data_IF_020442833260
#
_entry.id   IF_020442833260
#
_cell.length_a   1.000
_cell.length_b   1.000
_cell.length_c   1.000
_cell.angle_alpha   90.00
_cell.angle_beta   90.00
_cell.angle_gamma   90.00
#
_symmetry.space_group_name_H-M   'P 1'
#
loop_
_entity.id
_entity.type
_entity.pdbx_description
1 polymer ?
#
# COMPACT_ATOMS: atom_id res chain seq x y z
N UNK A 1 -26.17 -47.79 35.30
CA UNK A 1 -26.29 -46.57 34.51
C UNK A 1 -25.27 -46.64 33.48
N UNK A 2 -25.93 -47.06 32.26
CA UNK A 2 -24.82 -46.85 30.85
C UNK A 2 -25.25 -45.19 30.30
N UNK A 3 -24.03 -44.93 29.95
CA UNK A 3 -23.83 -43.38 29.03
C UNK A 3 -24.89 -43.88 28.04
N UNK A 4 -25.33 -42.45 27.95
CA UNK A 4 -26.48 -42.14 26.79
C UNK A 4 -25.77 -42.67 25.48
N UNK A 5 -26.87 -42.63 24.18
CA UNK A 5 -26.28 -43.25 23.29
C UNK A 5 -25.88 -41.75 22.78
N UNK A 6 -26.57 -40.94 23.06
CA UNK A 6 -25.69 -38.80 22.37
C UNK A 6 -24.25 -39.23 22.61
N UNK A 7 -23.71 -39.85 23.78
CA UNK A 7 -22.19 -39.53 24.27
C UNK A 7 -21.21 -40.01 23.08
N UNK A 8 -22.02 -41.54 22.86
CA UNK A 8 -21.06 -42.49 21.50
C UNK A 8 -21.26 -41.85 19.99
N UNK A 9 -22.47 -41.12 20.16
CA UNK A 9 -22.84 -40.53 18.85
C UNK A 9 -21.46 -39.29 18.80
N UNK A 10 -21.49 -38.48 19.38
CA UNK A 10 -20.60 -37.13 19.88
C UNK A 10 -19.16 -37.62 20.19
N UNK A 11 -18.73 -38.88 20.65
CA UNK A 11 -17.31 -39.37 20.38
C UNK A 11 -17.23 -40.12 19.14
N UNK A 12 -18.20 -40.96 18.37
CA UNK A 12 -17.36 -41.36 16.46
C UNK A 12 -17.64 -40.13 15.89
N UNK A 13 -18.22 -39.01 15.62
CA UNK A 13 -17.69 -38.17 15.06
C UNK A 13 -16.72 -37.49 15.09
N UNK A 14 -15.60 -37.67 16.62
CA UNK A 14 -14.42 -36.99 16.89
C UNK A 14 -13.37 -38.20 15.81
N UNK A 15 -13.69 -39.42 15.96
CA UNK A 15 -12.65 -40.59 15.66
C UNK A 15 -13.34 -41.12 14.12
N UNK A 16 -13.99 -40.93 13.18
CA UNK A 16 -14.45 -40.66 12.31
C UNK A 16 -13.89 -39.60 11.16
N UNK A 17 -13.38 -38.67 11.24
CA UNK A 17 -12.76 -37.82 10.27
C UNK A 17 -13.56 -37.13 9.37
N UNK A 18 -14.76 -36.77 9.78
CA UNK A 18 -15.69 -36.10 8.90
C UNK A 18 -15.66 -35.01 9.17
N UNK A 19 -14.52 -34.47 8.37
CA UNK A 19 -14.28 -32.90 7.71
C UNK A 19 -14.85 -33.02 6.83
N UNK A 20 -16.36 -31.34 7.17
CA UNK A 20 -17.23 -31.62 5.69
C UNK A 20 -16.07 -31.21 4.09
N UNK A 21 -16.59 -31.94 3.11
CA UNK A 21 -15.35 -32.08 2.05
C UNK A 21 -15.84 -30.27 1.58
N UNK A 22 -16.19 -29.00 2.05
CA UNK A 22 -15.64 -28.03 1.88
C UNK A 22 -15.12 -27.46 2.97
N UNK A 23 -15.30 -27.68 4.18
CA UNK A 23 -13.96 -27.15 5.30
C UNK A 23 -12.50 -28.17 4.67
N UNK A 24 -12.53 -29.32 4.46
CA UNK A 24 -11.49 -29.62 3.73
C UNK A 24 -10.73 -29.05 2.97
N UNK A 25 -11.47 -29.02 1.85
CA UNK A 25 -10.96 -27.82 0.59
C UNK A 25 -10.79 -26.46 0.81
N UNK A 26 -11.52 -25.20 1.78
CA UNK A 26 -11.24 -24.59 2.27
C UNK A 26 -9.36 -24.47 3.09
N UNK A 27 -9.22 -25.81 4.28
CA UNK A 27 -8.15 -25.88 4.76
C UNK A 27 -7.18 -26.00 3.68
N UNK A 28 -7.05 -27.08 2.37
CA UNK A 28 -6.42 -27.41 1.76
C UNK A 28 -5.90 -26.23 0.51
N UNK A 29 -7.10 -25.61 0.53
CA UNK A 29 -7.01 -23.86 -0.28
C UNK A 29 -5.60 -23.11 0.30
N UNK A 30 -6.21 -22.75 1.91
CA UNK A 30 -4.98 -21.97 2.63
C UNK A 30 -4.03 -22.53 2.99
N UNK A 31 -3.61 -23.77 2.87
CA UNK A 31 -2.30 -24.30 3.06
C UNK A 31 -1.58 -24.11 1.65
N UNK A 32 -2.22 -24.54 0.71
CA UNK A 32 -1.59 -23.93 -0.67
C UNK A 32 -1.01 -22.70 -0.69
N UNK A 33 -1.76 -21.65 0.25
CA UNK A 33 -1.58 -20.48 -0.59
C UNK A 33 -0.32 -20.21 1.06
N UNK A 34 -0.28 -20.83 1.95
CA UNK A 34 0.89 -20.56 2.71
C UNK A 34 2.24 -21.27 2.14
N UNK A 35 2.15 -21.99 1.77
CA UNK A 35 3.05 -22.71 0.68
C UNK A 35 3.83 -21.52 -0.15
N UNK A 36 3.23 -21.11 -0.93
CA UNK A 36 3.41 -20.20 -2.05
C UNK A 36 3.77 -18.97 -1.45
N UNK A 37 3.49 -18.26 -0.60
CA UNK A 37 3.88 -17.42 0.52
C UNK A 37 5.25 -17.92 1.11
N UNK A 38 5.58 -18.78 1.26
CA UNK A 38 6.69 -19.17 2.17
C UNK A 38 7.77 -19.25 0.63
N UNK A 39 7.65 -19.41 -0.26
CA UNK A 39 8.67 -19.56 -1.37
C UNK A 39 9.52 -18.48 -1.47
N UNK A 40 10.97 -18.58 -1.32
CA UNK A 40 12.08 -18.60 -1.21
C UNK A 40 12.16 -18.02 -2.62
N UNK A 41 12.35 -16.75 -3.72
CA UNK A 41 13.28 -16.76 -4.42
C UNK A 41 14.75 -16.45 -4.84
N UNK A 42 15.98 -16.63 -5.91
CA UNK A 42 17.11 -16.69 -5.70
C UNK A 42 17.74 -15.04 -5.68
N UNK A 43 16.56 -14.13 -6.37
CA UNK A 43 16.96 -12.79 -5.82
C UNK A 43 16.38 -12.43 -5.65
N UNK A 44 16.25 -11.18 -4.38
CA UNK A 44 15.51 -10.33 -3.82
C UNK A 44 14.37 -9.44 -4.56
N UNK A 45 13.42 -9.18 -4.19
CA UNK A 45 12.21 -8.57 -4.99
C UNK A 45 11.44 -7.19 -4.12
N UNK A 46 11.24 -6.51 -4.83
CA UNK A 46 10.58 -5.38 -4.42
C UNK A 46 9.24 -5.50 -5.65
N UNK A 47 8.31 -4.96 -4.51
CA UNK A 47 6.66 -4.95 -4.58
C UNK A 47 6.48 -3.90 -4.28
N UNK A 48 5.85 -2.95 -5.39
CA UNK A 48 5.23 -2.01 -5.22
C UNK A 48 3.91 -2.25 -5.14
N UNK A 49 3.01 -1.25 -4.18
CA UNK A 49 1.49 -0.93 -4.13
C UNK A 49 1.37 0.28 -4.19
N UNK A 50 0.41 0.40 -5.26
CA UNK A 50 -0.38 1.64 -6.13
C UNK A 50 -1.78 1.88 -5.91
N UNK A 51 -1.66 2.55 -5.98
CA UNK A 51 -3.54 2.93 -5.68
C UNK A 51 -4.01 4.44 -7.00
N UNK A 52 -4.42 5.00 -7.58
CA UNK A 52 -5.07 5.80 -8.44
C UNK A 52 -5.59 6.73 -7.84
N UNK A 53 -6.33 6.61 -6.24
CA UNK A 53 -6.92 7.53 -5.80
C UNK A 53 -6.54 7.26 -4.07
N UNK A 54 -7.10 8.08 -3.32
CA UNK A 54 -7.07 8.27 -2.21
C UNK A 54 -8.03 7.42 -1.08
N UNK A 55 -7.46 6.93 -0.07
CA UNK A 55 -8.23 6.01 0.98
C UNK A 55 -9.30 4.72 0.17
N UNK A 56 -8.26 4.25 -0.42
CA UNK A 56 -9.18 2.68 -0.83
C UNK A 56 -7.90 2.02 -0.29
N UNK A 57 -7.35 2.40 0.71
CA UNK A 57 -6.77 0.74 1.54
C UNK A 57 -5.35 0.72 0.90
N UNK A 58 -4.94 1.19 0.36
CA UNK A 58 -3.45 1.02 -0.49
C UNK A 58 -2.50 0.71 0.91
N UNK A 59 -2.36 1.85 1.47
CA UNK A 59 -1.26 1.68 3.06
C UNK A 59 -1.86 0.59 4.02
N UNK A 60 -2.81 0.07 4.17
CA UNK A 60 -3.86 -0.95 4.90
C UNK A 60 -3.24 -2.10 3.95
N UNK A 61 -3.12 -2.29 2.81
CA UNK A 61 -3.20 -3.33 1.57
C UNK A 61 -1.36 -3.92 1.86
N UNK A 62 -0.56 -2.86 1.73
CA UNK A 62 0.67 -2.80 2.24
C UNK A 62 0.85 -3.53 3.05
N UNK A 63 0.61 -3.09 4.38
CA UNK A 63 0.98 -3.21 5.90
C UNK A 63 0.63 -4.98 5.94
N UNK A 64 -0.87 -4.99 5.42
CA UNK A 64 -1.33 -6.60 5.92
C UNK A 64 -0.61 -7.52 5.37
N UNK A 65 0.49 -7.12 3.60
CA UNK A 65 0.90 -8.31 3.02
C UNK A 65 1.87 -8.53 3.49
N UNK A 66 2.65 -6.73 4.26
CA UNK A 66 4.48 -7.23 4.67
C UNK A 66 4.78 -7.69 6.26
N UNK A 67 3.22 -7.77 6.76
CA UNK A 67 2.98 -8.60 8.20
C UNK A 67 2.58 -10.09 8.13
N UNK A 68 1.90 -10.20 6.98
CA UNK A 68 1.43 -11.53 6.70
C UNK A 68 2.96 -12.30 6.14
N UNK A 69 3.81 -11.56 5.36
CA UNK A 69 4.98 -12.44 4.84
C UNK A 69 6.22 -12.49 5.89
N UNK A 70 5.98 -11.29 6.81
CA UNK A 70 6.88 -11.60 8.10
C UNK A 70 6.69 -12.79 9.05
N UNK A 71 5.30 -12.75 8.97
CA UNK A 71 4.88 -13.93 10.04
C UNK A 71 5.20 -14.97 9.77
N UNK A 72 4.97 -15.45 8.03
CA UNK A 72 4.95 -16.84 7.65
C UNK A 72 6.06 -17.02 7.12
N UNK A 73 7.12 -16.24 7.01
CA UNK A 73 8.25 -16.34 6.64
C UNK A 73 9.78 -16.35 7.47
N UNK A 74 11.09 -16.99 7.39
CA UNK A 74 11.51 -17.20 8.13
C UNK A 74 12.79 -15.98 8.12
N UNK A 75 12.95 -15.53 6.75
CA UNK A 75 13.64 -14.23 6.29
C UNK A 75 13.00 -12.91 6.99
N UNK A 76 13.81 -11.72 6.99
CA UNK A 76 13.36 -10.66 6.75
C UNK A 76 12.70 -9.81 5.90
N UNK A 77 11.59 -9.02 5.72
CA UNK A 77 10.88 -8.60 4.81
C UNK A 77 11.34 -7.16 5.40
N UNK A 78 11.76 -5.78 4.02
CA UNK A 78 11.39 -4.43 4.29
C UNK A 78 10.19 -4.38 4.15
N UNK A 79 9.49 -2.69 5.05
CA UNK A 79 8.54 -2.29 4.89
C UNK A 79 9.07 -0.71 4.68
N UNK A 80 8.71 -0.42 3.40
CA UNK A 80 9.15 1.41 3.28
C UNK A 80 7.80 2.25 2.79
N UNK A 81 7.55 3.21 3.17
CA UNK A 81 6.55 4.11 2.62
C UNK A 81 7.35 4.71 1.32
N UNK A 82 6.98 5.39 -0.02
CA UNK A 82 7.32 6.36 -0.88
C UNK A 82 6.71 7.65 -0.47
N UNK A 83 5.64 7.76 0.48
CA UNK A 83 4.76 9.12 0.28
C UNK A 83 5.22 10.17 1.17
N UNK A 84 4.85 11.06 0.78
CA UNK A 84 5.25 12.50 1.75
C UNK A 84 3.97 13.15 2.55
N UNK A 85 4.49 13.31 3.87
CA UNK A 85 3.31 13.77 4.65
C UNK A 85 2.33 12.93 5.26
N UNK A 86 2.47 11.57 4.86
CA UNK A 86 1.38 10.94 5.39
C UNK A 86 1.62 10.24 6.83
N UNK A 87 0.91 9.29 7.56
CA UNK A 87 1.05 9.22 9.12
C UNK A 87 2.04 7.99 8.71
N UNK A 88 2.12 7.63 9.93
CA UNK A 88 4.27 6.58 10.01
C UNK A 88 3.07 5.35 10.10
N UNK A 89 4.07 4.25 9.34
CA UNK A 89 3.89 3.22 8.93
C UNK A 89 3.62 2.27 10.39
N UNK A 90 4.93 2.94 11.15
CA UNK A 90 5.31 2.16 12.04
C UNK A 90 4.21 2.73 13.72
N UNK A 91 3.60 4.17 13.35
CA UNK A 91 2.18 4.21 14.36
C UNK A 91 1.29 2.75 14.08
N UNK A 92 1.33 3.13 12.68
CA UNK A 92 -0.17 1.93 12.40
C UNK A 92 0.14 0.36 12.30
N UNK A 93 1.69 -0.14 12.45
CA UNK A 93 1.71 -1.13 13.39
C UNK A 93 1.75 -1.20 14.45
N UNK A 94 2.69 -0.74 15.46
CA UNK A 94 2.74 -1.38 16.49
C UNK A 94 2.82 0.33 17.61
N UNK A 95 2.39 1.56 17.35
CA UNK A 95 2.28 2.65 17.99
C UNK A 95 3.35 3.41 17.93
N UNK A 96 4.69 3.37 17.09
CA UNK A 96 5.71 4.12 16.83
C UNK A 96 6.12 4.23 15.56
N UNK A 97 6.47 5.70 15.69
CA UNK A 97 7.18 6.20 14.62
C UNK A 97 8.62 5.31 13.90
N UNK A 98 8.49 4.99 12.53
CA UNK A 98 9.54 4.54 12.22
C UNK A 98 10.57 5.68 11.58
N UNK A 99 11.75 5.56 11.18
CA UNK A 99 12.39 6.36 10.83
C UNK A 99 12.37 6.65 9.36
N UNK A 100 12.49 7.84 9.26
CA UNK A 100 11.86 8.30 7.37
C UNK A 100 12.93 7.48 6.97
N UNK A 101 13.15 7.58 5.04
CA UNK A 101 14.06 7.08 4.03
C UNK A 101 14.94 7.50 4.57
N UNK A 102 15.39 9.59 4.68
CA UNK A 102 16.63 9.95 4.45
C UNK A 102 17.36 9.50 5.75
N UNK A 103 16.66 9.31 7.16
CA UNK A 103 17.04 9.33 8.40
C UNK A 103 17.58 7.91 8.14
N UNK A 104 17.57 6.92 7.68
CA UNK A 104 18.07 5.60 7.27
C UNK A 104 18.92 5.08 5.90
N UNK A 105 19.20 6.44 5.56
CA UNK A 105 20.06 5.78 4.26
C UNK A 105 21.69 6.78 4.69
N UNK A 106 21.48 8.05 5.68
CA UNK A 106 22.53 8.81 6.47
C UNK A 106 23.28 7.78 7.36
N UNK A 107 22.76 6.66 8.01
CA UNK A 107 23.16 6.12 8.89
C UNK A 107 23.93 4.95 8.20
N UNK A 108 25.24 4.51 9.01
CA UNK A 108 26.21 3.26 8.71
C UNK A 108 26.13 2.73 10.10
N UNK A 109 25.48 1.58 10.52
CA UNK A 109 24.83 0.40 10.00
C UNK A 109 23.61 1.36 9.89
N UNK A 110 22.50 1.17 9.04
CA UNK A 110 21.10 1.59 9.13
C UNK A 110 20.24 0.89 10.05
N UNK A 111 19.65 1.89 10.92
CA UNK A 111 19.08 1.32 12.11
C UNK A 111 17.26 1.61 11.50
N UNK A 112 16.56 0.99 11.24
CA UNK A 112 15.38 0.53 10.86
C UNK A 112 14.19 0.21 12.22
N UNK A 113 12.89 1.06 12.06
CA UNK A 113 12.04 0.51 13.33
C UNK A 113 12.06 -1.68 12.40
N UNK A 114 12.50 -2.19 13.70
CA UNK A 114 11.84 -3.52 13.75
C UNK A 114 10.89 -3.55 14.21
N UNK A 115 9.81 -4.63 13.56
CA UNK A 115 8.94 -5.46 14.13
C UNK A 115 8.71 -6.60 14.15
N UNK A 116 8.32 -7.40 15.17
CA UNK A 116 8.71 -9.04 15.22
C UNK A 116 9.77 -9.09 14.81
N UNK A 117 10.67 -8.85 14.60
CA UNK A 117 12.25 -9.16 14.14
C UNK A 117 12.84 -9.51 13.06
N UNK A 118 11.28 -9.44 12.04
CA UNK A 118 11.22 -9.97 10.87
C UNK A 118 11.03 -8.95 9.61
N UNK A 119 10.19 -8.01 9.98
CA UNK A 119 9.81 -6.75 9.24
C UNK A 119 11.04 -5.38 9.84
N UNK A 120 11.32 -4.77 8.71
CA UNK A 120 12.18 -3.47 9.14
C UNK A 120 11.51 -2.62 8.26
N UNK A 121 11.05 -1.41 9.19
CA UNK A 121 9.90 -0.76 9.00
C UNK A 121 10.72 0.60 8.36
N UNK A 122 10.43 1.21 7.77
CA UNK A 122 10.88 2.99 7.08
C UNK A 122 9.75 3.88 6.50
N UNK A 123 9.85 4.62 7.39
CA UNK A 123 8.66 5.84 7.23
C UNK A 123 8.79 6.53 5.74
N UNK A 124 7.66 7.33 5.19
CA UNK A 124 7.67 8.24 4.20
C UNK A 124 8.42 9.57 4.42
N UNK A 125 8.43 10.20 4.07
CA UNK A 125 9.44 11.48 4.14
C UNK A 125 8.22 12.63 5.06
N UNK A 126 8.61 13.68 5.57
CA UNK A 126 7.67 14.61 5.92
C UNK A 126 7.33 15.47 4.97
N UNK A 127 6.23 16.10 4.71
CA UNK A 127 5.62 16.38 4.17
C UNK A 127 6.56 17.68 3.31
N UNK A 128 7.59 18.53 4.32
CA UNK A 128 8.22 19.37 3.95
C UNK A 128 9.16 19.50 3.32
N UNK A 129 9.64 17.97 3.14
CA UNK A 129 10.94 17.44 3.04
C UNK A 129 10.82 16.03 2.25
N UNK A 130 10.03 15.49 0.67
CA UNK A 130 9.68 14.98 0.30
C UNK A 130 10.86 13.59 -0.03
N UNK A 131 11.07 12.87 -0.03
CA UNK A 131 11.95 12.15 -0.47
C UNK A 131 12.18 11.91 -2.19
N UNK A 132 12.77 12.80 -2.53
CA UNK A 132 13.82 12.66 -3.76
C UNK A 132 13.79 11.21 -4.24
N UNK A 133 14.36 11.08 -5.43
CA UNK A 133 13.87 9.97 -6.27
C UNK A 133 15.22 9.10 -5.95
N UNK A 134 16.37 9.67 -6.07
CA UNK A 134 17.78 8.96 -5.66
C UNK A 134 17.82 8.07 -4.21
N UNK A 135 17.54 9.11 -3.39
CA UNK A 135 17.30 8.84 -1.97
C UNK A 135 16.21 7.52 -1.64
N UNK A 136 15.15 7.35 -3.16
CA UNK A 136 14.49 6.26 -2.61
C UNK A 136 14.99 4.94 -3.52
N UNK A 137 16.14 5.19 -4.83
CA UNK A 137 16.22 4.13 -5.08
C UNK A 137 17.89 3.47 -4.35
N UNK A 138 18.50 4.44 -3.65
CA UNK A 138 19.71 4.03 -2.81
C UNK A 138 18.92 3.20 -1.68
N UNK A 139 17.77 3.40 -1.23
CA UNK A 139 17.38 2.60 -0.01
C UNK A 139 16.83 1.32 -0.60
N UNK A 140 16.21 1.40 -1.81
CA UNK A 140 15.57 0.29 -2.64
C UNK A 140 16.83 -0.96 -2.92
N UNK A 141 18.24 0.00 -3.14
CA UNK A 141 18.87 -1.31 -3.56
C UNK A 141 19.70 -1.49 -2.54
N UNK A 142 19.84 -0.64 -1.39
CA UNK A 142 20.64 -1.59 -0.36
C UNK A 142 19.27 -2.40 0.38
N UNK A 143 18.11 -2.19 0.35
CA UNK A 143 17.37 -3.02 0.78
C UNK A 143 17.52 -4.34 -0.06
N UNK A 144 17.54 -4.73 -0.72
CA UNK A 144 17.38 -5.95 -2.11
C UNK A 144 19.11 -6.47 -1.61
N UNK A 145 19.94 -5.99 -0.78
CA UNK A 145 21.26 -6.32 -0.21
C UNK A 145 20.95 -7.42 1.29
N UNK A 146 19.62 -6.82 1.56
CA UNK A 146 19.63 -6.75 3.61
C UNK A 146 18.07 -8.22 3.15
N UNK A 147 17.32 -7.82 2.45
CA UNK A 147 16.16 -8.23 2.30
C UNK A 147 15.80 -9.32 0.94
N UNK A 148 15.25 -10.43 1.27
CA UNK A 148 14.59 -10.97 0.60
C UNK A 148 13.27 -10.31 -0.19
N UNK A 149 12.55 -9.61 0.57
CA UNK A 149 11.28 -9.18 0.26
C UNK A 149 11.38 -7.65 0.48
N UNK A 150 11.32 -6.91 -0.01
CA UNK A 150 10.68 -5.61 -0.07
C UNK A 150 9.33 -4.89 -0.48
N UNK A 151 8.41 -4.61 0.31
CA UNK A 151 7.35 -3.82 0.47
C UNK A 151 7.13 -2.66 0.17
N UNK A 152 7.03 -1.92 -0.59
CA UNK A 152 6.79 -0.33 -0.81
C UNK A 152 4.88 0.13 -1.21
N UNK A 153 4.96 1.02 0.01
CA UNK A 153 3.81 1.53 -0.05
C UNK A 153 3.81 2.66 -0.69
N UNK A 154 3.82 2.70 -2.17
CA UNK A 154 3.80 4.16 -2.62
C UNK A 154 2.36 5.11 -2.62
N UNK A 155 1.17 4.08 -2.69
CA UNK A 155 -0.37 4.78 -2.63
C UNK A 155 -0.42 5.75 -3.95
N UNK A 156 -1.04 6.79 -3.59
CA UNK A 156 -1.84 7.11 -4.97
C UNK A 156 -0.97 8.27 -4.83
N UNK A 157 0.14 9.03 -4.63
CA UNK A 157 0.33 10.17 -4.41
C UNK A 157 1.59 9.97 -6.04
N UNK A 158 1.65 11.19 -6.63
CA UNK A 158 2.26 10.79 -8.11
C UNK A 158 3.81 11.93 -7.53
N UNK A 159 4.95 11.33 -6.63
CA UNK A 159 6.28 11.84 -6.50
C UNK A 159 7.24 10.94 -7.14
N UNK A 160 8.38 11.40 -7.05
CA UNK A 160 9.82 11.19 -7.57
C UNK A 160 10.16 9.46 -6.96
N UNK A 161 9.79 10.09 -6.11
CA UNK A 161 10.16 8.48 -4.85
C UNK A 161 9.51 7.47 -5.10
N UNK A 162 7.96 7.75 -5.40
CA UNK A 162 6.89 6.66 -6.12
C UNK A 162 6.52 6.37 -7.38
N UNK A 163 7.19 7.07 -8.32
CA UNK A 163 7.80 6.92 -9.49
C UNK A 163 9.09 6.07 -9.88
N UNK A 164 10.27 5.88 -9.08
CA UNK A 164 11.17 5.24 -8.94
C UNK A 164 10.79 3.61 -8.32
N UNK A 165 10.19 3.83 -7.06
CA UNK A 165 9.56 2.41 -6.71
C UNK A 165 8.95 1.90 -7.24
N UNK A 166 8.14 2.59 -8.29
CA UNK A 166 7.25 1.89 -9.61
C UNK A 166 8.00 0.78 -10.25
N UNK A 167 9.46 1.85 -10.63
CA UNK A 167 10.67 1.65 -11.92
C UNK A 167 11.20 0.44 -11.54
N UNK A 168 11.70 0.46 -9.98
CA UNK A 168 12.28 -0.81 -9.29
C UNK A 168 11.71 -1.64 -8.73
N UNK A 169 10.37 -1.98 -8.74
CA UNK A 169 9.27 -3.17 -8.58
C UNK A 169 9.92 -4.57 -9.77
N UNK A 170 9.76 -5.24 -8.92
CA UNK A 170 9.60 -6.59 -9.78
C UNK A 170 8.02 -7.36 -9.65
N UNK A 171 6.93 -6.89 -9.01
CA UNK A 171 5.88 -7.06 -8.84
C UNK A 171 4.89 -5.30 -8.60
N UNK A 172 3.65 -5.40 -9.37
CA UNK A 172 2.48 -4.56 -8.61
C UNK A 172 1.50 -4.77 -8.19
N UNK A 173 0.94 -4.50 -6.65
CA UNK A 173 -0.29 -4.59 -6.32
C UNK A 173 -1.22 -3.47 -6.53
N UNK A 174 -2.01 -3.41 -7.09
CA UNK A 174 -2.74 -2.12 -8.13
C UNK A 174 -4.24 -2.56 -6.49
N UNK A 175 -4.37 -1.20 -5.95
CA UNK A 175 -5.46 -1.42 -4.65
C UNK A 175 -6.16 0.03 -5.27
N UNK A 176 -7.89 -0.65 -5.58
CA UNK A 176 -9.03 -0.29 -5.61
C UNK A 176 -9.77 -0.44 -4.82
N UNK A 177 -11.00 0.52 -5.10
CA UNK A 177 -12.14 0.14 -4.25
C UNK A 177 -13.25 0.03 -5.28
N UNK A 178 -14.53 -0.36 -5.14
CA UNK A 178 -15.52 -0.66 -5.56
C UNK A 178 -16.62 0.12 -6.16
N UNK A 179 -16.30 1.62 -6.24
CA UNK A 179 -16.79 3.04 -5.99
C UNK A 179 -17.02 3.11 -7.76
N UNK A 180 -17.21 4.37 -7.78
CA UNK A 180 -17.98 4.52 -9.10
C UNK A 180 -17.05 4.90 -10.49
N UNK A 181 -15.74 5.80 -9.68
CA UNK A 181 -15.11 6.57 -10.68
C UNK A 181 -13.54 5.44 -10.58
N UNK A 182 -13.76 3.60 -9.83
CA UNK A 182 -12.81 2.53 -9.96
C UNK A 182 -12.05 2.65 -11.21
N UNK A 183 -12.61 2.98 -12.36
CA UNK A 183 -12.10 2.74 -13.70
C UNK A 183 -10.82 3.93 -13.85
N UNK A 184 -11.29 4.93 -13.41
CA UNK A 184 -10.68 5.87 -13.86
C UNK A 184 -9.28 5.73 -13.10
N UNK A 185 -9.50 5.94 -11.37
CA UNK A 185 -8.62 5.56 -10.98
C UNK A 185 -7.87 4.49 -10.89
N UNK A 186 -8.12 3.32 -11.36
CA UNK A 186 -7.27 2.17 -12.12
C UNK A 186 -6.84 2.31 -13.40
N UNK A 187 -7.34 3.25 -14.30
CA UNK A 187 -6.38 3.86 -15.49
C UNK A 187 -5.23 4.59 -14.84
N UNK A 188 -5.07 5.45 -13.79
CA UNK A 188 -4.16 6.18 -13.65
C UNK A 188 -3.08 5.71 -13.22
N UNK A 189 -3.57 4.64 -12.14
CA UNK A 189 -2.37 3.64 -11.71
C UNK A 189 -1.57 2.92 -12.35
N UNK A 190 -2.66 2.27 -13.77
CA UNK A 190 -2.02 1.81 -14.73
C UNK A 190 -0.96 2.29 -15.26
N UNK A 191 -1.34 3.42 -16.08
CA UNK A 191 -0.44 4.28 -16.56
C UNK A 191 0.90 4.52 -16.02
N UNK A 192 1.16 5.19 -14.67
CA UNK A 192 2.30 5.11 -14.22
C UNK A 192 3.33 3.68 -14.16
N UNK A 193 2.45 2.37 -13.66
CA UNK A 193 2.93 0.95 -14.15
C UNK A 193 3.66 0.91 -15.62
N UNK A 194 2.61 1.32 -16.62
CA UNK A 194 2.84 1.27 -18.37
C UNK A 194 4.55 1.85 -18.40
N UNK A 195 4.41 3.32 -18.19
CA UNK A 195 5.57 4.38 -18.28
C UNK A 195 6.76 3.77 -17.51
N UNK A 196 6.82 2.79 -16.58
CA UNK A 196 7.80 2.79 -15.61
C UNK A 196 8.59 1.47 -16.61
N UNK A 197 7.05 0.27 -16.63
CA UNK A 197 7.62 -0.98 -17.24
C UNK A 197 6.20 -1.68 -18.20
N UNK A 198 5.76 -1.57 -19.22
CA UNK A 198 4.88 -1.88 -19.95
C UNK A 198 4.34 -3.57 -20.05
N UNK A 199 5.69 -4.51 -19.52
CA UNK A 199 5.41 -5.96 -18.89
C UNK A 199 5.15 -6.34 -17.70
N UNK A 200 5.14 -5.26 -16.70
CA UNK A 200 4.76 -5.44 -15.47
C UNK A 200 3.02 -5.47 -15.68
N UNK A 201 2.11 -4.75 -16.53
CA UNK A 201 1.00 -4.90 -16.60
C UNK A 201 0.32 -6.48 -16.52
N UNK A 202 1.18 -7.33 -17.04
CA UNK A 202 0.89 -9.20 -17.70
C UNK A 202 0.82 -9.76 -15.90
N UNK A 203 1.61 -9.54 -15.12
CA UNK A 203 1.51 -10.21 -13.65
C UNK A 203 1.12 -9.25 -12.62
N UNK A 204 0.37 -7.74 -12.71
CA UNK A 204 0.05 -7.14 -11.34
C UNK A 204 -1.01 -8.14 -10.96
N UNK A 205 -1.44 -7.22 -9.40
CA UNK A 205 -2.40 -8.14 -8.64
C UNK A 205 -3.28 -6.97 -8.54
N UNK A 206 -4.81 -7.41 -8.94
CA UNK A 206 -5.84 -6.31 -8.47
C UNK A 206 -6.45 -6.32 -7.22
N UNK A 207 -5.85 -5.63 -5.82
CA UNK A 207 -6.67 -5.32 -4.74
C UNK A 207 -7.90 -5.11 -4.61
N UNK A 208 -9.26 -5.31 -4.45
CA UNK A 208 -10.27 -4.74 -4.72
C UNK A 208 -11.13 -4.67 -3.49
N UNK A 209 -10.95 -3.52 -2.80
CA UNK A 209 -12.05 -3.01 -1.48
C UNK A 209 -13.41 -2.97 -1.85
N UNK A 210 -14.13 -3.56 -0.91
CA UNK A 210 -15.53 -3.70 -1.47
C UNK A 210 -16.44 -4.04 -0.39
N UNK A 211 -17.79 -3.52 -0.41
CA UNK A 211 -18.18 -3.94 1.04
C UNK A 211 -19.54 -5.36 1.13
N UNK A 212 -19.33 -5.92 -0.43
CA UNK A 212 -19.72 -7.20 -0.65
C UNK A 212 -19.50 -7.63 -2.17
N UNK A 213 -19.45 -8.86 -1.85
CA UNK A 213 -19.13 -9.74 -3.13
C UNK A 213 -19.76 -9.35 -4.49
N UNK A 214 -20.97 -8.59 -4.58
CA UNK A 214 -21.84 -8.31 -5.88
C UNK A 214 -21.41 -6.69 -6.25
N UNK A 215 -20.88 -6.31 -5.43
CA UNK A 215 -19.90 -4.90 -5.64
C UNK A 215 -18.48 -5.35 -6.44
N UNK A 216 -18.09 -6.24 -5.66
CA UNK A 216 -16.51 -6.71 -6.19
C UNK A 216 -16.88 -7.23 -7.84
N UNK A 217 -18.16 -7.85 -8.35
CA UNK A 217 -18.15 -8.58 -9.32
C UNK A 217 -18.29 -7.44 -10.31
N UNK A 218 -19.24 -6.71 -10.10
CA UNK A 218 -19.87 -5.49 -10.92
C UNK A 218 -18.47 -4.62 -11.20
N UNK A 219 -17.82 -4.04 -10.34
CA UNK A 219 -16.55 -3.14 -10.69
C UNK A 219 -15.26 -4.47 -11.36
N UNK A 220 -15.47 -5.35 -11.60
CA UNK A 220 -14.61 -6.49 -11.98
C UNK A 220 -14.62 -6.19 -13.40
N UNK A 221 -16.34 -6.83 -14.00
CA UNK A 221 -16.63 -6.48 -15.24
C UNK A 221 -16.91 -4.97 -15.80
N UNK A 222 -16.63 -4.10 -14.83
CA UNK A 222 -16.47 -2.56 -15.72
C UNK A 222 -15.39 -2.51 -15.59
N UNK A 223 -13.86 -3.01 -14.89
CA UNK A 223 -12.87 -2.74 -15.45
C UNK A 223 -12.35 -3.47 -16.99
N UNK A 224 -13.18 -4.94 -16.95
CA UNK A 224 -12.93 -5.93 -18.00
C UNK A 224 -13.42 -5.15 -19.82
N UNK A 225 -14.61 -4.32 -19.48
CA UNK A 225 -15.24 -3.59 -20.56
C UNK A 225 -14.77 -2.46 -20.66
N UNK A 226 -14.44 -2.15 -20.19
CA UNK A 226 -13.82 -0.21 -20.22
C UNK A 226 -11.82 0.12 -20.13
N UNK A 227 -11.45 -1.09 -20.02
CA UNK A 227 -9.94 -0.88 -19.97
C UNK A 227 -9.34 -2.32 -20.97
N UNK A 228 -10.50 -3.16 -21.42
CA UNK A 228 -9.95 -4.36 -22.57
C UNK A 228 -9.03 -5.34 -21.80
N UNK A 229 -9.25 -4.97 -19.97
CA UNK A 229 -8.92 -6.29 -19.41
C UNK A 229 -8.90 -7.63 -19.61
N UNK A 230 -8.14 -8.28 -20.05
CA UNK A 230 -8.42 -10.07 -19.80
C UNK A 230 -7.92 -10.69 -18.33
N UNK A 231 -8.63 -10.70 -17.68
CA UNK A 231 -8.73 -10.94 -16.37
C UNK A 231 -7.63 -11.00 -15.47
N UNK A 232 -7.86 -9.62 -14.67
CA UNK A 232 -6.76 -9.43 -13.36
C UNK A 232 -6.77 -10.58 -12.33
N UNK A 233 -5.42 -10.77 -11.94
CA UNK A 233 -5.33 -11.53 -10.81
C UNK A 233 -5.80 -10.54 -9.35
N UNK A 234 -7.34 -11.01 -9.38
CA UNK A 234 -8.30 -9.60 -8.61
C UNK A 234 -8.43 -10.33 -7.62
N UNK A 235 -7.98 -10.30 -6.05
CA UNK A 235 -8.12 -10.25 -4.60
C UNK A 235 -9.34 -9.34 -4.30
N UNK A 236 -10.76 -9.62 -4.19
CA UNK A 236 -11.76 -8.94 -3.05
C UNK A 236 -11.10 -8.73 -1.64
N UNK A 237 -11.24 -7.73 -1.06
CA UNK A 237 -11.08 -7.66 0.00
C UNK A 237 -12.53 -7.30 0.31
N UNK A 238 -13.24 -7.88 1.58
CA UNK A 238 -14.09 -7.10 1.88
C UNK A 238 -14.47 -6.39 3.22
N UNK A 239 -15.40 -5.49 3.56
CA UNK A 239 -15.12 -5.38 4.88
C UNK A 239 -15.53 -5.83 6.34
N UNK A 240 -14.09 -5.31 6.41
CA UNK A 240 -13.36 -5.98 7.85
C UNK A 240 -13.91 -4.67 8.93
N UNK A 241 -14.58 -5.12 10.11
CA UNK A 241 -14.72 -4.27 11.26
C UNK A 241 -13.69 -3.61 12.15
N UNK A 242 -12.33 -4.26 12.19
CA UNK A 242 -11.51 -4.09 12.64
C UNK A 242 -10.33 -2.78 11.73
N UNK A 243 -10.29 -3.34 10.00
CA UNK A 243 -9.99 -1.80 9.51
C UNK A 243 -10.65 -0.90 9.33
N UNK A 244 -11.80 -0.99 9.54
CA UNK A 244 -12.87 -0.31 9.64
C UNK A 244 -12.83 1.19 10.68
N UNK A 245 -12.43 0.58 11.75
CA UNK A 245 -12.07 1.17 13.22
C UNK A 245 -10.71 2.54 13.02
N UNK A 246 -9.83 2.37 11.81
CA UNK A 246 -9.06 3.10 11.36
C UNK A 246 -7.38 2.96 12.42
N UNK A 247 -7.92 1.88 13.55
CA UNK A 247 -6.80 1.80 14.63
C UNK A 247 -5.63 1.00 13.88
N UNK A 248 -4.51 0.54 14.32
CA UNK A 248 -3.25 -0.62 13.95
C UNK A 248 -3.58 -1.89 13.68
N UNK A 249 -3.05 -2.06 12.75
CA UNK A 249 -3.31 -3.01 11.80
C UNK A 249 -2.59 -4.44 12.24
N UNK A 250 -3.51 -5.20 12.85
CA UNK A 250 -3.09 -6.77 13.32
C UNK A 250 -3.86 -7.63 12.53
N UNK A 251 -3.43 -8.39 11.41
CA UNK A 251 -3.49 -9.32 10.90
C UNK A 251 -4.26 -10.38 12.01
N UNK A 252 -4.26 -10.77 13.67
CA UNK A 252 -4.58 -11.76 14.17
C UNK A 252 -6.33 -11.37 14.68
N UNK A 253 -6.68 -9.70 14.58
CA UNK A 253 -7.60 -9.26 14.42
C UNK A 253 -8.89 -9.32 13.66
N UNK A 254 -8.30 -9.57 12.28
CA UNK A 254 -9.13 -9.43 11.25
C UNK A 254 -9.72 -10.31 11.20
N UNK A 255 -11.05 -10.55 10.09
CA UNK A 255 -11.76 -11.38 10.15
C UNK A 255 -10.99 -13.03 9.22
N UNK A 256 -11.62 -13.93 9.50
CA UNK A 256 -10.59 -15.00 8.84
C UNK A 256 -10.68 -14.83 6.96
N UNK A 257 -11.90 -14.22 6.04
CA UNK A 257 -11.83 -13.49 4.76
C UNK A 257 -11.20 -12.66 5.00
N UNK A 258 -10.94 -11.86 5.74
CA UNK A 258 -9.52 -10.70 5.22
C UNK A 258 -8.40 -11.72 5.38
N UNK A 259 -7.86 -11.78 6.57
CA UNK A 259 -6.94 -12.51 6.93
C UNK A 259 -6.25 -13.70 4.71
N UNK A 260 -7.73 -14.76 4.54
CA UNK A 260 -7.17 -15.18 3.42
C UNK A 260 -6.84 -14.36 2.07
N UNK A 261 -8.09 -12.91 2.37
CA UNK A 261 -7.67 -12.13 1.23
C UNK A 261 -6.29 -11.81 1.18
N UNK A 262 -5.50 -11.09 2.64
CA UNK A 262 -3.97 -10.44 2.34
C UNK A 262 -3.08 -11.96 2.39
N UNK A 263 -3.27 -12.99 2.15
CA UNK A 263 -2.51 -14.18 2.39
C UNK A 263 -2.60 -14.49 0.88
N UNK A 264 -3.64 -14.54 0.30
CA UNK A 264 -3.87 -14.40 -1.24
C UNK A 264 -2.86 -13.67 -1.79
N UNK A 265 -3.31 -12.43 -1.64
CA UNK A 265 -2.42 -11.33 -2.11
C UNK A 265 -1.17 -11.75 -2.24
N UNK A 266 -0.62 -11.63 -0.52
CA UNK A 266 0.98 -12.36 -0.63
C UNK A 266 1.63 -13.79 -0.96
N UNK A 267 0.48 -14.54 -1.37
CA UNK A 267 1.18 -15.60 -2.44
C UNK A 267 1.45 -15.12 -3.50
N UNK A 268 0.55 -14.62 -4.17
CA UNK A 268 0.35 -13.79 -5.54
C UNK A 268 1.29 -13.21 -6.14
N UNK A 269 2.26 -12.28 -5.01
CA UNK A 269 3.34 -11.25 -5.15
C UNK A 269 4.85 -11.79 -5.11
N UNK A 270 5.00 -12.82 -4.25
CA UNK A 270 5.62 -13.87 -4.56
C UNK A 270 6.26 -14.62 -5.53
N UNK A 271 5.01 -14.88 -6.23
CA UNK A 271 4.89 -15.80 -7.12
C UNK A 271 5.54 -14.99 -8.25
N UNK A 272 6.44 -15.80 -9.43
CA UNK A 272 6.17 -15.24 -10.83
C UNK A 272 4.77 -15.42 -11.57
N UNK A 273 3.97 -14.57 -12.13
CA UNK A 273 2.62 -14.80 -12.77
C UNK A 273 3.21 -15.38 -13.69
N UNK A 274 2.29 -16.44 -14.09
CA UNK A 274 2.36 -16.83 -15.46
C UNK A 274 1.89 -15.55 -16.12
N UNK A 275 2.48 -15.05 -17.15
CA UNK A 275 2.08 -13.78 -18.44
C UNK A 275 0.67 -14.28 -19.21
N UNK A 276 0.02 -14.31 -18.03
CA UNK A 276 -1.38 -14.49 -18.34
C UNK A 276 -1.70 -12.71 -18.56
N UNK A 277 -1.47 -12.85 -20.44
CA UNK A 277 -1.63 -11.11 -20.82
C UNK A 277 -2.44 -10.46 -20.39
N UNK A 278 -2.62 -9.72 -19.53
CA UNK A 278 -3.67 -8.53 -19.08
C UNK A 278 -4.51 -7.93 -20.39
N UNK A 279 -4.23 -8.02 -21.52
CA UNK A 279 -4.42 -7.44 -22.59
C UNK A 279 -4.51 -8.42 -23.74
N UNK A 280 -5.65 -8.59 -24.87
CA UNK A 280 -5.09 -9.67 -25.64
C UNK A 280 -4.53 -8.50 -26.81
N UNK A 281 -3.41 -9.73 -27.41
CA UNK A 281 -2.37 -9.51 -28.28
C UNK A 281 -3.47 -8.57 -29.30
N UNK A 282 -2.81 -7.89 -30.17
CA UNK A 282 -3.29 -7.39 -31.24
C UNK A 282 -3.12 -8.21 -32.18
N UNK A 283 -4.38 -8.88 -32.72
CA UNK A 283 -4.45 -9.94 -33.74
C UNK A 283 -3.49 -8.95 -34.97
N UNK A 284 -2.51 -9.96 -35.76
CA UNK A 284 -1.93 -9.28 -37.22
C UNK A 284 -2.85 -9.11 -38.37
N UNK A 285 -2.94 -8.14 -38.27
CA UNK A 285 -4.49 -8.05 -38.96
C UNK A 285 -5.64 -6.68 -38.38
N UNK A 286 -5.09 -5.39 -38.04
CA UNK A 286 -6.21 -4.70 -38.07
C UNK A 286 -5.89 -3.71 -36.31
N UNK A 287 -5.00 -2.79 -37.20
CA UNK A 287 -4.81 -1.84 -36.05
C UNK A 287 -6.27 -0.72 -35.71
N UNK A 288 -6.03 -0.71 -34.62
CA UNK A 288 -7.33 0.23 -34.01
C UNK A 288 -6.19 1.19 -33.92
N UNK A 289 -6.36 2.47 -34.64
CA UNK A 289 -5.69 3.80 -34.39
C UNK A 289 -5.98 4.14 -33.41
N UNK A 290 -5.49 4.79 -32.20
CA UNK A 290 -6.17 6.31 -31.34
C UNK A 290 -5.94 5.92 -29.77
N UNK A 291 -4.79 4.78 -29.28
CA UNK A 291 -4.41 5.99 -28.41
C UNK A 291 -3.44 6.48 -28.65
N UNK A 292 -3.58 8.02 -28.47
CA UNK A 292 -2.73 8.93 -28.30
C UNK A 292 -2.79 10.38 -29.32
N UNK A 293 -4.17 10.57 -29.87
CA UNK A 293 -3.91 12.12 -30.38
C UNK A 293 -4.56 13.13 -28.94
N UNK A 294 -3.89 14.23 -28.62
CA UNK A 294 -3.94 15.13 -28.08
C UNK A 294 -5.38 15.56 -29.08
N UNK A 295 -6.41 16.06 -27.69
CA UNK A 295 -7.89 16.30 -28.01
C UNK A 295 -7.67 17.63 -28.57
N UNK A 296 -7.68 18.07 -29.67
CA UNK A 296 -8.16 19.48 -30.35
C UNK A 296 -8.89 20.31 -29.30
N UNK A 297 -7.95 21.51 -28.73
CA UNK A 297 -9.54 22.78 -28.47
C UNK A 297 -10.59 22.92 -29.00
N UNK A 298 -11.90 23.21 -28.58
CA UNK A 298 -12.69 23.68 -28.93
C UNK A 298 -12.87 24.74 -29.66
N UNK A 299 -13.28 24.73 -30.79
CA UNK A 299 -13.25 25.81 -31.70
C UNK A 299 -13.70 27.37 -31.22
N UNK A 300 -13.16 28.35 -31.30
CA UNK A 300 -12.89 29.63 -30.72
C UNK A 300 -11.79 29.36 -29.16
N UNK A 301 -10.75 28.80 -29.17
CA UNK A 301 -10.02 28.70 -27.95
C UNK A 301 -9.43 29.91 -28.82
N UNK A 302 -9.03 30.91 -28.01
CA UNK A 302 -7.55 31.28 -28.12
C UNK A 302 -6.72 31.11 -26.99
N UNK A 303 -5.08 31.03 -26.79
CA UNK A 303 -4.32 30.74 -26.09
C UNK A 303 -4.25 32.19 -25.78
N UNK A 304 -4.26 32.75 -24.06
CA UNK A 304 -3.81 34.09 -23.45
C UNK A 304 -2.47 34.50 -23.98
N UNK A 305 -1.96 34.98 -24.67
CA UNK A 305 -0.71 35.17 -25.25
C UNK A 305 -0.13 35.67 -23.48
N UNK A 306 1.36 35.02 -23.29
CA UNK A 306 1.98 35.80 -22.27
C UNK A 306 2.04 36.84 -22.16
N UNK A 307 1.22 37.95 -20.74
CA UNK A 307 1.62 38.80 -20.57
C UNK A 307 3.47 38.73 -20.46
N UNK A 308 3.70 40.49 -20.87
CA UNK A 308 5.10 40.29 -19.89
C UNK A 308 5.16 40.50 -18.67
N UNK A 309 6.03 39.87 -17.82
CA UNK A 309 6.28 40.51 -16.68
C UNK A 309 6.50 41.99 -16.08
N UNK A 310 5.40 42.72 -15.44
CA UNK A 310 5.69 44.17 -15.40
C UNK A 310 6.84 44.06 -14.20
N UNK A 311 7.38 45.19 -13.20
CA UNK A 311 7.72 45.02 -12.69
C UNK A 311 7.47 44.77 -11.26
N UNK A 312 8.33 44.67 -10.64
CA UNK A 312 7.54 43.63 -8.78
C UNK A 312 6.97 44.69 -8.18
N UNK A 313 6.18 44.69 -7.99
CA UNK A 313 5.04 45.69 -7.06
C UNK A 313 5.63 45.62 -5.67
N UNK A 314 5.80 46.85 -4.84
CA UNK A 314 6.47 46.87 -3.57
C UNK A 314 6.18 46.27 -2.44
N UNK A 315 6.56 46.15 -2.14
CA UNK A 315 6.15 45.41 -0.12
C UNK A 315 5.60 45.73 -0.05
N UNK A 316 4.30 45.49 0.91
CA UNK A 316 3.95 46.17 1.72
C UNK A 316 5.03 46.12 3.64
N UNK A 317 4.74 47.21 3.62
CA UNK A 317 6.02 47.36 5.42
C UNK A 317 5.59 46.13 6.12
N UNK A 318 6.32 46.01 6.79
CA UNK A 318 6.59 45.10 7.74
C UNK A 318 5.63 45.12 8.97
N UNK A 319 5.13 44.69 10.01
CA UNK A 319 4.58 44.89 10.75
C UNK A 319 5.86 45.50 12.04
N UNK A 320 5.67 46.30 12.84
CA UNK A 320 6.34 47.03 13.98
C UNK A 320 6.34 46.01 14.79
N UNK A 321 7.90 45.95 15.31
CA UNK A 321 7.91 45.27 16.52
C UNK A 321 7.27 45.49 18.10
N UNK A 322 6.56 45.08 18.48
CA UNK A 322 5.45 46.05 19.68
C UNK A 322 6.75 46.88 20.25
N UNK A 323 6.18 48.29 21.39
CA UNK A 323 7.28 48.89 22.02
C UNK A 323 7.41 48.53 23.55
N UNK A 324 8.58 48.77 23.92
CA UNK A 324 8.71 48.02 25.30
C UNK A 324 8.02 48.91 26.40
N UNK A 325 7.44 48.15 27.13
CA UNK A 325 6.32 48.33 28.13
C UNK A 325 6.96 49.21 29.24
N UNK A 326 5.88 49.97 29.61
CA UNK A 326 6.74 51.09 31.43
C UNK A 326 7.60 50.14 32.55
N UNK A 327 8.38 50.51 32.96
CA UNK A 327 9.29 49.68 33.88
C UNK A 327 8.19 49.35 35.43
N UNK A 328 8.07 48.01 35.74
CA UNK A 328 7.56 47.43 36.90
C UNK A 328 7.65 48.42 37.97
N UNK A 329 7.12 48.91 38.69
CA UNK A 329 7.04 49.08 40.20
C UNK A 329 7.73 48.02 41.10
N UNK A 330 8.73 47.79 41.82
CA UNK A 330 8.91 46.75 42.30
C UNK A 330 8.12 47.14 43.67
N UNK A 331 7.41 46.04 43.92
CA UNK A 331 7.22 45.39 45.19
C UNK A 331 7.94 44.73 46.25
N UNK A 332 8.39 44.88 47.26
CA UNK A 332 9.24 44.55 48.41
C UNK A 332 8.37 43.14 48.68
N UNK A 333 9.40 42.03 48.70
CA UNK A 333 9.54 40.67 49.26
C UNK A 333 8.84 40.54 50.80
N UNK A 334 8.10 39.44 50.79
CA UNK A 334 7.84 38.81 51.79
C UNK A 334 8.16 37.30 52.47
N UNK A 335 9.35 37.06 53.26
CA UNK A 335 10.12 36.33 53.56
C UNK A 335 9.56 34.37 53.68
N UNK A 336 9.82 33.53 53.57
CA UNK A 336 9.61 32.43 53.86
C UNK A 336 9.21 31.29 55.88
N UNK A 337 8.36 31.59 55.58
CA UNK A 337 7.76 30.68 57.20
C UNK A 337 7.99 29.45 56.75
N UNK A 338 8.66 28.59 57.65
CA UNK A 338 8.74 27.21 57.93
C UNK A 338 7.95 26.50 58.94
N UNK A 339 7.43 25.41 58.96
CA UNK A 339 6.43 24.34 58.98
C UNK A 339 5.65 23.82 60.09
N UNK A 340 4.72 23.45 60.28
CA UNK A 340 4.15 22.78 61.13
C UNK A 340 2.89 21.57 60.02
#
# INVERSE_FOLDING_TARGET
>A
MGPSAGVRRLIRAVTLGVIEPRAAAAMEYERQLVARARLRRPEPRVIAVVAGKGGVGATTTAASVALTLATLRSDTTAFVSARCGSGSLGERLIGRAAPPVSAVIGQEPPDPLWVHDSLAVVDGAPWHSPTDRAAMVQLLDRSRGQHPLTIVDVGNELSEAGQAAIEKADQVVLVTSASQDAVVAVQVALSRVHDADPFRLGTAVLALTCLNPRQARHTVRRLRSDLGMQAPRTVPIGFDPWLAAGGQIDPAQFRAATREAYLQIAALVVEPGSQEQWFAQPSAGGVPAQVGAPVAPPPGYRPAAPHPAGPPAPHPPAPHPPAPGPPGVGSPGRRPGAPR
#
